data_IF_012051315697
#
_entry.id   IF_012051315697
#
_cell.length_a   1.000
_cell.length_b   1.000
_cell.length_c   1.000
_cell.angle_alpha   90.00
_cell.angle_beta   90.00
_cell.angle_gamma   90.00
#
_symmetry.space_group_name_H-M   'P 1'
#
loop_
_entity.id
_entity.type
_entity.pdbx_description
1 polymer ?
#
# COMPACT_ATOMS: atom_id res chain seq x y z
N UNK A 1 12.90 7.78 9.60
CA UNK A 1 11.36 7.48 9.86
C UNK A 1 10.44 6.75 9.14
N UNK A 2 11.20 7.61 7.68
CA UNK A 2 10.02 6.84 6.45
C UNK A 2 10.43 5.25 6.39
N UNK A 3 11.32 4.50 6.10
CA UNK A 3 11.81 3.34 5.90
C UNK A 3 10.78 2.33 7.03
N UNK A 4 10.66 2.48 8.16
CA UNK A 4 10.44 2.04 9.17
C UNK A 4 8.27 1.74 8.97
N UNK A 5 8.21 2.87 8.31
CA UNK A 5 6.93 2.70 8.49
C UNK A 5 5.79 1.89 7.50
N UNK A 6 6.47 1.90 6.19
CA UNK A 6 6.60 0.71 5.22
C UNK A 6 6.43 -0.73 5.65
N UNK A 7 7.91 -0.96 6.51
CA UNK A 7 7.72 -2.35 6.72
C UNK A 7 6.54 -3.36 7.94
N UNK A 8 6.39 -1.79 8.33
CA UNK A 8 5.07 -2.26 9.56
C UNK A 8 4.38 -2.57 9.02
N UNK A 9 3.13 -1.70 7.91
CA UNK A 9 2.18 -1.73 7.14
C UNK A 9 2.28 -3.06 6.30
N UNK A 10 3.39 -3.20 5.74
CA UNK A 10 3.05 -4.55 5.17
C UNK A 10 3.31 -5.91 5.79
N UNK A 11 4.02 -6.10 6.84
CA UNK A 11 3.60 -7.15 7.82
C UNK A 11 2.21 -7.15 8.60
N UNK A 12 1.78 -5.33 8.81
CA UNK A 12 0.64 -5.86 9.86
C UNK A 12 -0.73 -6.50 8.52
N UNK A 13 -1.03 -5.83 7.44
CA UNK A 13 -1.46 -5.94 6.94
C UNK A 13 -1.82 -8.13 6.38
N UNK A 14 -0.87 -8.49 5.82
CA UNK A 14 -0.47 -9.90 5.88
C UNK A 14 -0.89 -10.55 7.23
N UNK A 15 -0.74 -10.24 8.30
CA UNK A 15 -1.18 -10.62 9.54
C UNK A 15 -2.49 -10.52 9.56
N UNK A 16 -2.69 -9.47 9.55
CA UNK A 16 -3.82 -8.79 9.99
C UNK A 16 -5.10 -9.64 8.98
N UNK A 17 -4.65 -9.98 7.73
CA UNK A 17 -5.32 -10.90 6.26
C UNK A 17 -5.83 -12.59 6.51
N UNK A 18 -5.05 -12.55 7.44
CA UNK A 18 -4.89 -13.92 8.15
C UNK A 18 -5.57 -14.13 9.68
N UNK A 19 -6.39 -13.10 10.07
CA UNK A 19 -7.20 -13.06 11.43
C UNK A 19 -8.48 -12.27 11.31
N UNK A 20 -8.91 -11.67 9.82
CA UNK A 20 -10.05 -11.06 9.65
C UNK A 20 -11.31 -12.49 9.43
N UNK A 21 -12.08 -11.66 10.43
CA UNK A 21 -13.55 -12.17 10.84
C UNK A 21 -14.21 -12.26 9.75
N UNK A 22 -14.30 -11.69 9.14
CA UNK A 22 -15.52 -11.10 7.71
C UNK A 22 -15.05 -10.67 6.73
N UNK A 23 -15.65 -10.92 5.32
CA UNK A 23 -15.51 -10.42 3.99
C UNK A 23 -15.31 -8.81 4.34
N UNK A 24 -16.42 -8.17 4.79
CA UNK A 24 -16.63 -7.01 4.70
C UNK A 24 -15.70 -6.74 5.54
N UNK A 25 -15.12 -7.04 6.78
CA UNK A 25 -14.33 -6.44 6.98
C UNK A 25 -12.59 -6.08 6.11
N UNK A 26 -12.47 -7.83 5.93
CA UNK A 26 -11.29 -7.79 5.12
C UNK A 26 -11.46 -6.37 3.82
N UNK A 27 -12.64 -6.36 3.03
CA UNK A 27 -12.68 -5.32 2.23
C UNK A 27 -12.36 -3.91 2.90
N UNK A 28 -12.55 -3.98 3.84
CA UNK A 28 -12.47 -2.10 4.76
C UNK A 28 -11.63 -1.84 4.89
N UNK A 29 -11.21 -2.79 5.73
CA UNK A 29 -9.32 -3.03 6.23
C UNK A 29 -8.36 -2.81 5.02
N UNK A 30 -8.68 -3.44 3.89
CA UNK A 30 -7.31 -3.54 2.44
C UNK A 30 -8.09 -2.07 1.92
N UNK A 31 -9.49 -1.44 1.81
CA UNK A 31 -9.16 -0.64 1.09
C UNK A 31 -8.50 0.42 1.81
N UNK A 32 -8.41 0.74 3.02
CA UNK A 32 -7.92 1.55 3.89
C UNK A 32 -6.53 1.59 3.73
N UNK A 33 -6.05 0.40 3.76
CA UNK A 33 -4.58 0.32 3.28
C UNK A 33 -4.60 0.63 1.83
N UNK A 34 -4.57 0.40 0.73
CA UNK A 34 -4.69 0.87 -0.39
C UNK A 34 -4.82 2.40 -0.53
N UNK A 35 -5.85 2.86 0.21
CA UNK A 35 -5.85 4.75 0.02
C UNK A 35 -4.58 5.16 1.12
N UNK A 36 -3.61 4.73 1.85
CA UNK A 36 -2.55 5.37 2.18
C UNK A 36 -1.49 4.77 1.51
N UNK A 37 -1.26 3.53 0.64
CA UNK A 37 -0.59 3.49 -0.09
C UNK A 37 -0.60 4.36 -1.22
N UNK A 38 -1.69 4.69 -1.76
CA UNK A 38 -1.67 5.30 -2.93
C UNK A 38 -1.51 6.67 -2.78
N UNK A 39 -1.51 7.47 -1.18
CA UNK A 39 -1.31 8.89 -0.73
C UNK A 39 0.31 8.70 -0.33
N UNK A 40 0.89 7.96 0.07
CA UNK A 40 2.27 7.61 0.24
C UNK A 40 3.03 8.09 -1.15
N UNK A 41 2.39 6.73 -2.71
CA UNK A 41 3.40 7.15 -3.87
C UNK A 41 2.67 8.67 -4.38
N UNK A 42 1.82 9.42 -3.93
CA UNK A 42 1.24 10.78 -4.42
C UNK A 42 2.72 11.36 -3.90
N UNK A 43 2.89 11.63 -2.71
CA UNK A 43 3.49 12.30 -1.73
C UNK A 43 4.90 11.54 -2.33
N UNK A 44 5.06 11.05 -2.46
CA UNK A 44 7.09 10.24 -3.44
C UNK A 44 6.90 11.19 -4.57
N UNK A 45 5.68 10.95 -5.50
CA UNK A 45 5.98 11.45 -7.05
C UNK A 45 5.96 13.47 -6.74
N UNK A 46 5.36 14.11 -5.48
CA UNK A 46 5.62 15.53 -5.33
C UNK A 46 6.99 15.53 -4.97
N UNK A 47 7.50 14.50 -3.95
CA UNK A 47 9.13 15.71 -3.82
C UNK A 47 9.86 14.92 -4.74
N UNK A 48 9.80 14.22 -5.82
CA UNK A 48 10.79 13.65 -7.35
C UNK A 48 10.41 14.92 -7.73
N UNK A 49 9.08 15.48 -8.31
CA UNK A 49 8.84 16.61 -9.11
C UNK A 49 8.85 17.77 -8.17
N UNK A 50 9.45 17.92 -6.88
CA UNK A 50 9.65 19.54 -6.54
C UNK A 50 11.32 19.15 -6.41
N UNK A 51 12.19 18.13 -6.91
CA UNK A 51 13.64 18.19 -6.67
C UNK A 51 14.34 18.29 -5.24
N UNK A 52 13.55 17.31 -4.48
CA UNK A 52 14.03 17.37 -3.36
C UNK A 52 14.34 16.29 -2.68
N UNK A 53 13.83 14.98 -3.51
CA UNK A 53 14.77 14.14 -3.80
C UNK A 53 14.96 13.57 -5.08
N UNK A 54 16.01 12.79 -5.07
CA UNK A 54 16.42 12.05 -6.45
C UNK A 54 15.49 10.71 -6.62
N UNK A 55 15.00 10.50 -7.94
CA UNK A 55 14.17 9.47 -8.52
C UNK A 55 14.54 8.20 -8.14
N UNK A 56 16.18 8.44 -8.40
CA UNK A 56 16.87 6.74 -8.16
C UNK A 56 16.80 6.42 -6.64
N UNK A 57 16.68 7.16 -5.85
CA UNK A 57 16.45 6.90 -4.81
C UNK A 57 15.55 6.35 -4.35
N UNK A 58 14.40 6.55 -4.95
CA UNK A 58 13.01 6.06 -4.27
C UNK A 58 12.28 4.75 -5.75
N UNK A 59 13.07 4.66 -6.97
CA UNK A 59 12.59 4.50 -7.81
C UNK A 59 12.27 2.93 -7.42
N UNK A 60 12.85 1.96 -6.72
CA UNK A 60 12.58 0.69 -6.51
C UNK A 60 11.40 0.81 -5.31
N UNK A 61 11.33 1.89 -4.13
CA UNK A 61 10.25 2.26 -3.00
C UNK A 61 8.86 2.27 -3.92
N UNK A 62 8.91 2.97 -4.84
CA UNK A 62 7.71 3.19 -5.94
C UNK A 62 7.21 2.02 -6.80
N UNK A 63 8.26 1.02 -7.60
CA UNK A 63 8.13 0.29 -7.69
C UNK A 63 6.94 -0.95 -7.01
N UNK A 64 7.71 -1.31 -5.75
CA UNK A 64 7.27 -1.96 -4.67
C UNK A 64 5.98 -1.37 -4.19
N UNK A 65 5.73 -0.23 -3.97
CA UNK A 65 4.28 0.15 -4.20
C UNK A 65 2.88 -0.20 -4.83
N UNK A 66 3.51 0.35 -5.63
CA UNK A 66 2.31 -0.01 -6.99
C UNK A 66 2.28 -1.89 -7.26
N UNK A 67 2.95 -2.54 -7.02
CA UNK A 67 3.05 -3.98 -6.73
C UNK A 67 1.65 -4.29 -5.58
N UNK A 68 1.50 -3.52 -4.76
CA UNK A 68 0.91 -3.33 -3.22
C UNK A 68 -0.16 -3.34 -3.90
N UNK A 69 -0.24 -1.83 -4.54
CA UNK A 69 -1.54 -1.17 -4.89
C UNK A 69 -2.37 -2.11 -5.98
N UNK A 70 -1.72 -3.01 -6.70
CA UNK A 70 -2.54 -4.32 -7.77
C UNK A 70 -2.61 -5.66 -6.86
N UNK A 71 -2.02 -5.69 -5.68
CA UNK A 71 -2.30 -6.61 -4.70
C UNK A 71 -3.77 -6.98 -3.87
N UNK A 72 -3.51 -5.36 -3.42
CA UNK A 72 -4.61 -5.47 -2.84
C UNK A 72 -5.66 -5.00 -3.41
N UNK A 73 -5.50 -4.45 -4.50
CA UNK A 73 -7.08 -3.89 -5.54
C UNK A 73 -7.51 -5.68 -5.84
N UNK A 74 -6.46 -6.36 -6.52
CA UNK A 74 -6.89 -7.51 -6.95
C UNK A 74 -7.72 -8.40 -5.74
N UNK A 75 -7.09 -8.32 -4.59
CA UNK A 75 -7.84 -9.32 -2.88
C UNK A 75 -9.46 -8.60 -2.99
N UNK A 76 -9.47 -7.30 -2.98
CA UNK A 76 -10.29 -6.84 -2.89
C UNK A 76 -11.56 -7.09 -3.95
N UNK A 77 -11.37 -6.91 -5.06
CA UNK A 77 -11.86 -7.22 -6.37
C UNK A 77 -12.57 -8.65 -6.04
N UNK A 78 -11.39 -9.84 -6.15
CA UNK A 78 -12.11 -11.17 -5.72
C UNK A 78 -12.65 -11.37 -4.73
N UNK A 79 -13.26 -10.08 -3.53
CA UNK A 79 -13.87 -11.16 -2.11
C UNK A 79 -14.97 -9.89 -2.58
N UNK A 80 -15.34 -8.82 -3.59
CA UNK A 80 -16.61 -8.55 -4.15
C UNK A 80 -17.23 -9.41 -4.75
N UNK A 81 -16.42 -10.29 -5.76
CA UNK A 81 -16.75 -11.23 -6.74
C UNK A 81 -18.27 -11.97 -5.79
N UNK A 82 -17.54 -12.62 -5.00
CA UNK A 82 -17.87 -13.92 -3.89
C UNK A 82 -19.06 -13.59 -3.19
#
# INVERSE_FOLDING_TARGET
>A
MTYYLLLIFHGANYSEAKYAQSNKDFINKYSIALKEASETLYWIKIMIKSELVSKSKFQNLIEENEIIIKILTTSINKLKEK
#
